data_IF_081033588374
#
_entry.id   IF_081033588374
#
_cell.length_a   1.000
_cell.length_b   1.000
_cell.length_c   1.000
_cell.angle_alpha   90.00
_cell.angle_beta   90.00
_cell.angle_gamma   90.00
#
_symmetry.space_group_name_H-M   'P 1'
#
loop_
_entity.id
_entity.type
_entity.pdbx_description
1 polymer ?
#
# COMPACT_ATOMS: atom_id res chain seq x y z
N UNK A 1 -32.78 19.85 1.11
CA UNK A 1 -31.64 19.49 2.37
C UNK A 1 -30.61 18.81 1.27
N UNK A 2 -29.76 19.09 1.20
CA UNK A 2 -28.55 18.19 0.47
C UNK A 2 -27.71 16.88 1.65
N UNK A 3 -28.53 15.89 1.06
CA UNK A 3 -27.68 14.92 2.29
C UNK A 3 -26.12 15.01 1.65
N UNK A 4 -25.70 15.25 1.80
CA UNK A 4 -23.92 15.38 1.61
C UNK A 4 -23.67 14.00 1.59
N UNK A 5 -23.81 12.88 1.08
CA UNK A 5 -22.95 11.50 1.72
C UNK A 5 -21.43 11.83 1.47
N UNK A 6 -20.84 11.88 2.56
CA UNK A 6 -19.67 12.12 2.51
C UNK A 6 -19.01 10.94 2.20
N UNK A 7 -19.22 10.12 0.98
CA UNK A 7 -18.54 8.99 1.06
C UNK A 7 -17.06 9.11 1.34
N UNK A 8 -16.30 7.90 1.91
CA UNK A 8 -14.96 8.77 2.00
C UNK A 8 -14.11 8.83 0.30
N UNK A 9 -12.77 9.06 0.92
CA UNK A 9 -12.33 9.61 -0.85
C UNK A 9 -11.78 7.88 -1.44
N UNK A 10 -12.28 7.71 -2.55
CA UNK A 10 -12.35 6.25 -3.52
C UNK A 10 -10.79 5.28 -2.51
N UNK A 11 -9.81 5.90 -2.29
CA UNK A 11 -8.19 5.65 -1.73
C UNK A 11 -8.79 4.64 -0.26
N UNK A 12 -9.71 5.22 0.11
CA UNK A 12 -9.94 4.08 1.33
C UNK A 12 -11.25 3.64 1.55
N UNK A 13 -12.06 2.53 0.34
CA UNK A 13 -12.78 1.66 0.43
C UNK A 13 -12.85 0.82 0.21
N UNK A 14 -11.38 -0.18 0.03
CA UNK A 14 -10.78 -1.29 0.66
C UNK A 14 -9.32 -1.04 0.77
N UNK A 15 -8.85 -2.01 1.35
CA UNK A 15 -7.58 -2.47 1.87
C UNK A 15 -6.40 -2.95 0.57
N UNK A 16 -5.13 -2.20 0.88
CA UNK A 16 -4.02 -3.29 0.10
C UNK A 16 -3.32 -4.73 0.58
N UNK A 17 -3.79 -5.30 -0.44
CA UNK A 17 -3.62 -6.55 -0.85
C UNK A 17 -1.82 -7.34 -0.12
N UNK A 18 -1.60 -6.66 1.21
CA UNK A 18 -0.31 -6.80 1.76
C UNK A 18 -0.05 -8.46 1.34
N UNK A 19 -1.04 -9.38 1.63
CA UNK A 19 -0.98 -10.88 1.91
C UNK A 19 -0.55 -11.74 0.44
N UNK A 20 -0.65 -10.83 -0.78
CA UNK A 20 -0.27 -10.96 -1.91
C UNK A 20 0.25 -10.16 -2.59
N UNK A 21 1.54 -9.89 -1.97
CA UNK A 21 2.23 -9.30 -2.79
C UNK A 21 3.08 -9.87 -3.77
N UNK A 22 2.85 -9.54 -5.26
CA UNK A 22 3.46 -10.56 -6.26
C UNK A 22 5.07 -9.84 -6.55
N UNK A 23 6.32 -10.55 -6.26
CA UNK A 23 7.31 -10.38 -6.33
C UNK A 23 8.19 -10.97 -7.81
N UNK A 24 9.14 -10.23 -8.38
CA UNK A 24 9.32 -10.48 -9.90
C UNK A 24 10.79 -10.27 -10.13
N UNK A 25 11.82 -11.38 -9.90
CA UNK A 25 12.80 -10.65 -10.84
C UNK A 25 12.91 -10.60 -12.24
N UNK A 26 13.02 -9.11 -12.97
CA UNK A 26 13.07 -8.92 -14.03
C UNK A 26 14.55 -8.83 -15.21
N UNK A 27 15.67 -8.80 -14.17
CA UNK A 27 17.02 -9.07 -14.67
C UNK A 27 17.80 -9.05 -13.40
N UNK A 28 19.20 -9.28 -13.37
CA UNK A 28 20.53 -9.34 -12.57
C UNK A 28 20.10 -8.53 -11.68
N UNK A 29 19.77 -7.54 -11.92
CA UNK A 29 19.60 -5.69 -11.13
C UNK A 29 18.63 -5.20 -11.18
N UNK A 30 17.36 -6.00 -11.49
CA UNK A 30 16.11 -5.63 -11.43
C UNK A 30 15.64 -6.44 -10.42
N UNK A 31 14.62 -5.90 -9.46
CA UNK A 31 13.66 -6.76 -8.79
C UNK A 31 12.13 -5.77 -8.77
N UNK A 32 10.98 -6.30 -9.12
CA UNK A 32 9.84 -5.91 -8.68
C UNK A 32 8.61 -6.09 -7.66
N UNK A 33 8.16 -5.73 -6.95
CA UNK A 33 7.22 -5.55 -6.49
C UNK A 33 6.01 -5.23 -6.31
N UNK A 34 4.73 -5.97 -6.67
CA UNK A 34 3.51 -5.21 -6.88
C UNK A 34 2.68 -4.83 -5.48
N UNK A 35 1.43 -4.48 -5.68
CA UNK A 35 0.62 -4.54 -4.37
C UNK A 35 -0.92 -4.07 -5.23
N UNK A 36 -1.39 -4.47 -4.95
CA UNK A 36 -3.12 -4.44 -5.28
C UNK A 36 -4.16 -4.02 -4.38
N UNK A 37 -5.00 -2.75 -4.57
CA UNK A 37 -5.56 -2.12 -4.17
C UNK A 37 -6.98 -3.15 -4.17
N UNK A 38 -7.67 -3.26 -3.17
CA UNK A 38 -8.52 -4.65 -3.28
C UNK A 38 -9.82 -3.75 -3.00
N UNK A 39 -10.24 -3.25 -4.16
CA UNK A 39 -11.68 -2.20 -4.63
C UNK A 39 -12.23 -2.35 -6.32
N UNK A 40 -13.16 -2.15 -6.59
CA UNK A 40 -13.57 -2.16 -8.39
C UNK A 40 -12.32 -0.75 -8.62
N UNK A 41 -11.76 -1.34 -10.13
CA UNK A 41 -10.48 -1.13 -10.39
C UNK A 41 -9.63 -0.22 -9.88
N UNK A 42 -9.37 -1.27 -8.61
CA UNK A 42 -8.52 -0.70 -7.57
C UNK A 42 -6.83 -0.39 -8.27
N UNK A 43 -6.08 0.33 -7.45
CA UNK A 43 -4.50 0.47 -8.22
C UNK A 43 -3.96 -0.14 -7.91
N UNK A 44 -3.07 -0.72 -8.85
CA UNK A 44 -1.59 -1.10 -8.62
C UNK A 44 -0.37 -0.22 -8.33
N UNK A 45 -0.02 -0.83 -7.40
CA UNK A 45 1.26 0.60 -6.58
C UNK A 45 2.46 -0.44 -6.86
N UNK A 46 3.30 -0.27 -7.60
CA UNK A 46 4.64 -0.75 -8.12
C UNK A 46 5.76 -0.08 -7.07
N UNK A 47 6.39 -1.23 -7.03
CA UNK A 47 8.00 -0.84 -6.60
C UNK A 47 9.06 -0.89 -7.27
N UNK A 48 9.94 -0.64 -8.12
CA UNK A 48 11.39 -1.22 -8.59
C UNK A 48 12.43 -1.03 -7.75
N UNK A 49 12.78 -2.26 -7.59
CA UNK A 49 14.56 -1.86 -6.89
C UNK A 49 15.56 -2.33 -8.21
N UNK A 50 16.58 -1.24 -7.95
CA UNK A 50 17.41 -1.37 -9.05
C UNK A 50 18.81 -1.43 -8.57
N UNK A 51 19.33 -2.58 -9.03
CA UNK A 51 20.74 -2.63 -8.43
C UNK A 51 21.75 -1.66 -9.24
N UNK A 52 22.59 -0.85 -8.68
CA UNK A 52 22.74 0.22 -9.53
C UNK A 52 24.28 0.26 -9.04
N UNK A 53 25.55 0.77 -9.68
CA UNK A 53 26.66 1.37 -9.74
C UNK A 53 27.08 1.50 -8.46
N UNK A 54 26.63 2.57 -7.45
CA UNK A 54 26.71 3.30 -6.14
C UNK A 54 26.51 1.99 -5.17
N UNK A 55 25.21 0.93 -5.66
CA UNK A 55 25.41 -0.31 -4.58
C UNK A 55 26.61 -0.99 -4.65
N UNK A 56 27.42 -1.36 -5.84
CA UNK A 56 28.26 -1.92 -6.15
C UNK A 56 29.58 -1.48 -5.21
N UNK A 57 30.16 0.22 -5.70
CA UNK A 57 30.98 0.53 -4.69
C UNK A 57 31.06 0.90 -3.30
N UNK A 58 29.62 0.66 -2.54
CA UNK A 58 29.12 0.75 -0.99
C UNK A 58 29.06 -0.90 -0.84
N UNK A 59 29.57 -1.83 -1.80
CA UNK A 59 29.39 -3.46 -1.40
C UNK A 59 27.85 -3.47 -0.62
N UNK A 60 27.25 -3.36 -1.39
CA UNK A 60 25.70 -3.96 -0.70
C UNK A 60 25.52 -5.38 -1.49
N UNK A 61 25.22 -6.10 -1.07
CA UNK A 61 24.80 -7.12 -1.76
C UNK A 61 23.36 -6.82 -2.12
N UNK A 62 22.82 -7.47 -3.45
CA UNK A 62 22.02 -6.91 -4.41
C UNK A 62 20.81 -7.68 -3.42
N UNK A 63 20.32 -9.27 -2.73
CA UNK A 63 19.62 -9.74 -2.34
C UNK A 63 19.10 -9.41 -1.05
N UNK A 64 20.01 -8.49 -0.05
CA UNK A 64 19.93 -8.10 1.29
C UNK A 64 19.07 -6.70 0.83
N UNK A 65 19.87 -5.82 -0.58
CA UNK A 65 18.60 -4.99 -0.22
C UNK A 65 17.51 -4.91 -0.94
N UNK A 66 17.10 -5.52 -1.70
CA UNK A 66 15.73 -6.69 -2.10
C UNK A 66 14.94 -6.83 -0.71
N UNK A 67 15.22 -7.72 0.25
CA UNK A 67 14.60 -7.84 1.29
C UNK A 67 14.41 -6.42 2.35
N UNK A 68 15.71 -5.72 2.13
CA UNK A 68 15.35 -4.52 2.84
C UNK A 68 13.70 -3.48 1.84
N UNK A 69 14.23 -3.77 1.05
CA UNK A 69 13.49 -2.35 -0.18
C UNK A 69 11.50 -3.08 0.07
N UNK A 70 11.48 -4.73 -0.04
CA UNK A 70 10.45 -5.49 -0.06
C UNK A 70 9.77 -5.21 1.77
N UNK A 71 10.71 -4.96 3.14
CA UNK A 71 9.66 -4.42 4.09
C UNK A 71 9.60 -3.19 4.35
N UNK A 72 10.56 -2.32 3.80
CA UNK A 72 9.98 -1.20 3.50
C UNK A 72 8.61 -0.83 2.74
N UNK A 73 8.60 -1.62 1.68
CA UNK A 73 7.25 -1.75 1.11
C UNK A 73 5.77 -2.34 1.47
N UNK A 74 6.09 -3.34 2.13
CA UNK A 74 5.07 -4.03 3.05
C UNK A 74 4.70 -3.02 4.75
N UNK A 75 5.66 -2.18 4.96
CA UNK A 75 5.09 -1.62 6.29
C UNK A 75 4.35 -0.15 5.55
N UNK A 76 4.53 0.26 4.53
CA UNK A 76 4.17 0.98 3.51
C UNK A 76 2.42 0.71 3.48
N UNK A 77 2.33 -0.59 2.91
CA UNK A 77 0.92 -0.69 1.99
C UNK A 77 0.36 -1.27 3.83
N UNK A 78 0.71 -1.80 4.79
CA UNK A 78 0.46 -1.52 6.23
C UNK A 78 -0.24 -0.45 7.12
N UNK A 79 0.58 0.60 6.85
CA UNK A 79 0.53 1.69 7.81
C UNK A 79 -0.95 2.33 6.55
N UNK A 80 -0.95 2.16 5.29
CA UNK A 80 -2.03 2.78 4.29
C UNK A 80 -3.10 2.01 4.92
N UNK A 81 -3.39 0.65 5.43
CA UNK A 81 -4.64 -0.08 5.61
C UNK A 81 -5.01 0.43 7.08
N UNK A 82 -3.99 0.72 7.68
CA UNK A 82 -4.46 1.28 8.97
C UNK A 82 -5.06 2.36 9.05
N UNK A 83 -4.18 3.44 8.08
CA UNK A 83 -5.23 4.97 8.32
C UNK A 83 -6.76 4.82 7.50
N UNK A 84 -7.00 3.92 6.74
CA UNK A 84 -8.16 3.43 6.00
C UNK A 84 -9.21 3.14 7.33
N UNK A 85 -8.57 1.85 7.88
CA UNK A 85 -9.40 0.89 8.95
C UNK A 85 -9.96 2.31 10.26
N UNK A 86 -8.90 3.08 10.63
CA UNK A 86 -9.27 3.91 11.52
C UNK A 86 -10.02 5.13 10.94
N UNK A 87 -10.01 5.24 9.67
CA UNK A 87 -11.36 6.31 8.73
C UNK A 87 -12.56 5.64 9.07
N UNK A 88 -12.52 4.37 8.36
CA UNK A 88 -13.89 3.22 8.77
C UNK A 88 -14.46 3.15 9.98
N UNK A 89 -13.79 3.25 10.87
CA UNK A 89 -14.08 3.20 12.19
C UNK A 89 -14.86 4.64 12.94
N UNK A 90 -13.82 5.76 12.37
CA UNK A 90 -14.34 7.02 12.53
C UNK A 90 -15.82 7.62 12.32
N UNK A 91 -16.00 6.68 10.52
CA UNK A 91 -17.29 7.26 9.69
C UNK A 91 -18.50 6.58 10.77
N UNK A 92 -18.12 5.35 10.76
CA UNK A 92 -18.91 4.16 11.61
C UNK A 92 -19.59 5.08 13.06
N UNK A 93 -19.06 6.03 13.65
CA UNK A 93 -19.14 6.30 15.09
C UNK A 93 -19.84 7.72 14.47
N UNK A 94 -19.72 8.40 13.37
CA UNK A 94 -20.07 9.37 13.30
C UNK A 94 -21.60 9.03 12.78
N UNK A 95 -22.08 8.13 12.11
CA UNK A 95 -23.05 7.14 11.47
C UNK A 95 -23.94 7.42 12.46
N UNK A 96 -23.64 6.24 13.44
CA UNK A 96 -24.46 5.92 14.88
C UNK A 96 -24.50 7.37 15.36
N UNK A 97 -24.15 8.85 15.78
CA UNK A 97 -24.48 9.52 16.27
C UNK A 97 -25.71 10.52 15.49
N UNK A 98 -25.00 10.25 14.52
CA UNK A 98 -26.17 11.48 13.22
C UNK A 98 -27.40 10.72 13.33
N UNK A 99 -27.72 9.05 13.39
CA UNK A 99 -29.10 8.52 13.60
C UNK A 99 -29.60 8.54 15.02
N UNK A 100 -28.93 8.73 15.78
CA UNK A 100 -28.97 8.81 17.19
C UNK A 100 -29.81 9.83 17.73
N UNK A 101 -29.81 11.20 16.92
CA UNK A 101 -30.75 12.14 16.90
C UNK A 101 -31.75 12.45 15.65
#
# INVERSE_FOLDING_TARGET
>A
MHRDNLLPPACAWGLWEVWNIKMKYLSEGWFQLRCQHHVVNGETEVRNVYYTPLDRILGIDFDRKVLRETRKFIAKMESRNERILRLKAKGEALSHVIKSR
#
